data_IF_811957866888
#
_entry.id   IF_811957866888
#
_cell.length_a   1.000
_cell.length_b   1.000
_cell.length_c   1.000
_cell.angle_alpha   90.00
_cell.angle_beta   90.00
_cell.angle_gamma   90.00
#
_symmetry.space_group_name_H-M   'P 1'
#
loop_
_entity.id
_entity.type
_entity.pdbx_description
1 polymer ?
#
# COMPACT_ATOMS: atom_id res chain seq x y z
N UNK A 1 5.83 -17.73 11.12
CA UNK A 1 5.74 -17.17 9.89
C UNK A 1 5.69 -15.73 9.78
N UNK A 2 6.38 -14.55 9.69
CA UNK A 2 6.27 -13.10 9.55
C UNK A 2 5.33 -12.52 9.87
N UNK A 3 5.19 -11.93 10.25
CA UNK A 3 3.10 -11.19 9.75
C UNK A 3 4.14 -10.10 9.03
N UNK A 4 5.26 -9.62 9.09
CA UNK A 4 5.19 -8.78 7.85
C UNK A 4 5.65 -8.52 6.51
N UNK A 5 6.36 -10.29 6.44
CA UNK A 5 6.18 -10.59 4.51
C UNK A 5 4.94 -10.77 4.40
N UNK A 6 3.42 -10.93 5.42
CA UNK A 6 2.15 -11.34 4.66
C UNK A 6 1.39 -9.44 4.77
N UNK A 7 1.91 -8.85 5.34
CA UNK A 7 1.57 -7.25 5.43
C UNK A 7 1.95 -6.38 4.13
N UNK A 8 3.19 -6.60 3.57
CA UNK A 8 3.89 -6.36 2.69
C UNK A 8 3.07 -6.72 1.10
N UNK A 9 2.91 -7.95 1.30
CA UNK A 9 2.46 -9.22 0.04
C UNK A 9 0.92 -8.45 0.08
N UNK A 10 0.40 -8.31 1.06
CA UNK A 10 -1.81 -7.77 0.62
C UNK A 10 -1.20 -6.51 0.23
N UNK A 11 -0.74 -5.36 0.89
CA UNK A 11 -0.16 -3.96 0.51
C UNK A 11 0.26 -4.42 -1.24
N UNK A 12 0.40 -5.06 -1.61
CA UNK A 12 1.28 -5.39 -3.46
C UNK A 12 0.09 -5.94 -4.01
N UNK A 13 -0.83 -6.73 -3.38
CA UNK A 13 -1.99 -7.01 -4.00
C UNK A 13 -3.00 -6.39 -4.41
N UNK A 14 -3.14 -5.77 -2.90
CA UNK A 14 -3.96 -4.44 -3.08
C UNK A 14 -3.75 -3.80 -3.95
N UNK A 15 -2.56 -2.88 -4.20
CA UNK A 15 -1.98 -2.01 -5.52
C UNK A 15 -2.17 -2.52 -6.41
N UNK A 16 -1.74 -3.64 -7.02
CA UNK A 16 -1.87 -4.35 -8.63
C UNK A 16 -3.40 -4.56 -8.58
N UNK A 17 -4.40 -5.06 -7.86
CA UNK A 17 -5.82 -4.79 -8.09
C UNK A 17 -6.71 -3.11 -8.44
N UNK A 18 -5.90 -2.70 -7.79
CA UNK A 18 -6.12 -1.06 -8.20
C UNK A 18 -5.45 -0.51 -8.77
N UNK A 19 -4.65 -0.76 -9.91
CA UNK A 19 -4.07 -0.80 -10.96
C UNK A 19 -4.63 -1.18 -12.02
N UNK A 20 -5.13 -2.54 -12.02
CA UNK A 20 -5.65 -3.49 -12.81
C UNK A 20 -7.33 -2.72 -13.16
N UNK A 21 -7.74 -2.16 -11.90
CA UNK A 21 -9.06 -1.21 -12.37
C UNK A 21 -9.21 -0.30 -12.59
N UNK A 22 -7.50 0.54 -12.60
CA UNK A 22 -7.53 1.68 -13.18
C UNK A 22 -7.57 1.83 -14.41
N UNK A 23 -6.60 0.86 -14.85
CA UNK A 23 -6.60 0.63 -16.19
C UNK A 23 -8.20 0.41 -17.47
N UNK A 24 -8.54 -0.83 -16.46
CA UNK A 24 -9.78 -1.09 -17.44
C UNK A 24 -10.70 -0.21 -17.06
N UNK A 25 -11.35 0.65 -15.83
CA UNK A 25 -12.09 1.45 -16.17
C UNK A 25 -12.03 2.63 -17.31
N UNK A 26 -13.03 2.83 -18.10
CA UNK A 26 -13.09 3.94 -18.81
C UNK A 26 -13.13 5.34 -18.18
N UNK A 27 -12.07 5.95 -17.50
CA UNK A 27 -12.21 7.08 -16.62
C UNK A 27 -11.28 7.95 -17.58
N UNK A 28 -11.73 9.51 -18.03
CA UNK A 28 -11.47 10.27 -18.58
C UNK A 28 -9.69 10.09 -18.15
N UNK A 29 -8.39 10.56 -18.97
CA UNK A 29 -7.14 11.30 -18.62
C UNK A 29 -6.57 11.69 -17.55
N UNK A 30 -7.47 12.81 -17.57
CA UNK A 30 -7.47 13.16 -16.19
C UNK A 30 -7.71 12.84 -14.70
N UNK A 31 -8.86 12.42 -14.99
CA UNK A 31 -9.35 11.02 -13.85
C UNK A 31 -8.46 9.95 -13.42
N UNK A 32 -8.05 9.47 -14.65
CA UNK A 32 -7.38 8.33 -14.34
C UNK A 32 -5.65 8.87 -13.79
N UNK A 33 -5.52 9.79 -14.32
CA UNK A 33 -3.84 10.18 -13.36
C UNK A 33 -4.29 9.88 -12.46
N UNK A 34 -5.27 11.61 -11.91
CA UNK A 34 -5.68 11.10 -10.21
C UNK A 34 -5.62 10.25 -9.72
N UNK A 35 -6.62 8.98 -10.04
CA UNK A 35 -6.41 7.42 -9.84
C UNK A 35 -5.35 7.07 -9.30
N UNK A 36 -4.19 6.66 -10.32
CA UNK A 36 -3.35 6.27 -9.94
C UNK A 36 -2.09 7.07 -8.90
N UNK A 37 -2.37 8.46 -8.76
CA UNK A 37 -1.80 8.95 -7.90
C UNK A 37 -2.26 9.22 -6.67
N UNK A 38 -3.13 8.83 -6.44
CA UNK A 38 -3.58 8.44 -4.93
C UNK A 38 -3.48 6.82 -5.09
N UNK A 39 -3.55 5.94 -5.44
CA UNK A 39 -3.27 4.74 -5.25
C UNK A 39 -1.61 4.62 -5.14
N UNK A 40 -0.43 5.27 -5.81
CA UNK A 40 0.84 5.10 -5.49
C UNK A 40 0.88 6.17 -3.72
N UNK A 41 0.18 6.96 -3.49
CA UNK A 41 0.59 7.91 -2.42
C UNK A 41 -0.24 6.76 -1.26
N UNK A 42 -0.94 6.01 -1.12
CA UNK A 42 -1.38 5.26 -0.59
C UNK A 42 -0.71 4.11 -0.40
N UNK A 43 -0.66 3.51 -1.28
CA UNK A 43 0.54 2.25 -1.26
C UNK A 43 1.71 2.74 -0.04
N UNK A 44 2.40 4.18 -0.37
CA UNK A 44 3.46 4.44 0.14
C UNK A 44 3.36 4.47 1.46
N UNK A 45 1.92 5.16 2.07
CA UNK A 45 1.93 5.36 3.44
C UNK A 45 1.64 4.31 3.72
N UNK A 46 1.09 2.90 3.20
CA UNK A 46 0.97 1.45 3.87
C UNK A 46 2.26 1.02 4.06
N UNK A 47 3.19 1.29 2.94
CA UNK A 47 4.67 0.60 3.01
C UNK A 47 5.52 1.61 4.44
N UNK A 48 5.42 2.61 4.57
CA UNK A 48 5.91 3.40 5.45
C UNK A 48 5.58 3.26 6.83
N UNK A 49 4.19 2.77 7.31
CA UNK A 49 3.85 2.86 8.00
C UNK A 49 4.35 1.14 8.80
N UNK A 50 4.61 0.24 7.57
CA UNK A 50 4.51 -0.95 7.86
C UNK A 50 6.53 -0.88 9.12
N UNK A 51 7.18 0.03 8.49
CA UNK A 51 8.30 0.29 8.98
C UNK A 51 8.16 0.89 10.72
N UNK A 52 7.25 2.12 10.13
CA UNK A 52 7.11 2.57 11.99
C UNK A 52 6.41 1.69 12.95
N UNK A 53 5.42 0.97 12.73
CA UNK A 53 5.15 -0.33 13.16
C UNK A 53 6.08 -1.22 14.17
N UNK A 54 7.09 -1.64 13.10
CA UNK A 54 8.24 -2.36 13.57
C UNK A 54 8.92 -1.62 14.53
N UNK A 55 9.28 -0.37 14.44
CA UNK A 55 10.00 0.44 15.69
C UNK A 55 9.20 0.94 16.55
N UNK A 56 7.80 0.84 16.72
CA UNK A 56 6.95 1.11 18.05
C UNK A 56 6.96 -0.46 18.56
N UNK A 57 6.49 -1.33 17.58
CA UNK A 57 5.95 -2.84 18.64
C UNK A 57 7.78 -3.51 19.09
N UNK A 58 9.11 -3.25 18.46
CA UNK A 58 9.93 -2.78 19.23
C UNK A 58 10.98 -2.66 20.17
N UNK A 59 9.79 -1.22 20.23
CA UNK A 59 10.28 -0.16 21.65
C UNK A 59 9.09 -1.13 22.76
N UNK A 60 8.48 -1.90 22.47
CA UNK A 60 6.80 -1.78 23.11
C UNK A 60 7.48 -3.62 23.81
N UNK A 61 8.16 -4.70 22.88
CA UNK A 61 8.56 -5.92 23.34
C UNK A 61 10.08 -6.07 23.80
N UNK A 62 10.53 -4.51 23.75
CA UNK A 62 11.49 -4.33 24.91
C UNK A 62 11.41 -3.74 26.17
N UNK A 63 10.33 -3.92 26.81
CA UNK A 63 10.74 -3.66 28.04
C UNK A 63 9.94 -4.84 29.04
#
# INVERSE_FOLDING_TARGET
MQPFKVGKYITYVAIAIFLVVAIMSPYELPKKVGFIIGVLILGACALGTNKLYERMYSKLNNK
#
